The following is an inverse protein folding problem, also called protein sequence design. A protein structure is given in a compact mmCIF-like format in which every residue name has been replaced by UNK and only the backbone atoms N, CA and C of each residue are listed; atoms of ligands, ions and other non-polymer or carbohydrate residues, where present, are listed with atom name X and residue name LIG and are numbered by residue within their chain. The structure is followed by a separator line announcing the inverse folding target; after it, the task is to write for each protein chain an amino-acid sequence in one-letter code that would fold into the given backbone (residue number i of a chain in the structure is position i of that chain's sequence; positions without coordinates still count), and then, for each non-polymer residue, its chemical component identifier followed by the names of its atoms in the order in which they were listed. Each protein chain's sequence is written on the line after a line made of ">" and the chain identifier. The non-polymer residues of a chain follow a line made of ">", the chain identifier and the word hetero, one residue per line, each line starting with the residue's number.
data_IF_249310265970
#
_entry.id   IF_249310265970
#
_cell.length_a   1.000
_cell.length_b   1.000
_cell.length_c   1.000
_cell.angle_alpha   90.00
_cell.angle_beta   90.00
_cell.angle_gamma   90.00
#
_symmetry.space_group_name_H-M   'P 1'
#
loop_
_entity.id
_entity.type
_entity.pdbx_description
1 polymer ?
#
# COMPACT_ATOMS: atom_id res chain seq x y z
N UNK A 1 -41.93 -19.66 -9.65
CA UNK A 1 -40.71 -20.08 -9.54
C UNK A 1 -40.23 -21.54 -10.52
N UNK A 2 -40.19 -21.48 -12.01
CA UNK A 2 -39.57 -22.65 -12.47
C UNK A 2 -38.40 -23.26 -11.34
N UNK A 3 -38.50 -24.97 -11.57
CA UNK A 3 -37.25 -25.21 -10.89
C UNK A 3 -36.78 -25.18 -12.41
N UNK A 4 -35.67 -24.55 -11.83
CA UNK A 4 -34.20 -24.71 -13.27
C UNK A 4 -33.83 -26.09 -12.34
N UNK A 5 -33.71 -26.82 -14.03
CA UNK A 5 -33.22 -28.26 -13.66
C UNK A 5 -31.58 -28.09 -14.02
N UNK A 6 -30.52 -28.40 -12.94
CA UNK A 6 -29.27 -28.69 -13.49
C UNK A 6 -29.09 -29.14 -14.60
N UNK A 7 -28.41 -28.82 -15.85
CA UNK A 7 -28.05 -29.41 -16.27
C UNK A 7 -26.81 -30.49 -16.18
N UNK A 8 -27.25 -31.70 -17.13
CA UNK A 8 -26.97 -32.97 -16.78
C UNK A 8 -25.37 -32.86 -16.95
N UNK A 9 -24.77 -32.37 -18.10
CA UNK A 9 -23.13 -32.36 -18.00
C UNK A 9 -22.34 -31.15 -16.49
N UNK A 10 -23.07 -30.45 -16.30
CA UNK A 10 -22.63 -29.65 -14.98
C UNK A 10 -22.77 -31.06 -13.90
N UNK A 11 -24.28 -31.12 -13.92
CA UNK A 11 -24.16 -32.49 -13.00
C UNK A 11 -23.31 -33.69 -12.94
N UNK A 12 -22.54 -34.39 -14.06
CA UNK A 12 -21.64 -35.36 -13.68
C UNK A 12 -20.18 -34.47 -13.42
N UNK A 13 -19.87 -33.16 -14.12
CA UNK A 13 -18.87 -32.43 -13.70
C UNK A 13 -18.65 -32.40 -12.09
N UNK A 14 -19.63 -32.17 -11.49
CA UNK A 14 -19.49 -31.50 -10.16
C UNK A 14 -19.67 -33.47 -9.62
N UNK A 15 -20.16 -34.17 -9.79
CA UNK A 15 -20.08 -35.66 -9.06
C UNK A 15 -18.59 -36.06 -9.27
N UNK A 16 -18.15 -36.12 -10.41
CA UNK A 16 -17.10 -36.21 -11.10
C UNK A 16 -15.78 -35.71 -9.82
N UNK A 17 -15.83 -34.11 -9.54
CA UNK A 17 -15.16 -33.74 -9.13
C UNK A 17 -15.02 -33.70 -7.65
N UNK A 18 -16.23 -34.38 -7.07
CA UNK A 18 -16.38 -34.58 -5.79
C UNK A 18 -15.70 -35.74 -5.43
N UNK A 19 -15.97 -37.24 -6.24
CA UNK A 19 -15.47 -38.38 -6.05
C UNK A 19 -13.83 -38.44 -6.30
N UNK A 20 -13.14 -37.71 -6.91
CA UNK A 20 -11.88 -37.20 -7.03
C UNK A 20 -11.36 -36.76 -5.48
N UNK A 21 -11.87 -35.73 -5.25
CA UNK A 21 -10.88 -35.21 -4.08
C UNK A 21 -11.57 -35.86 -3.16
N UNK A 22 -11.94 -36.76 -2.68
CA UNK A 22 -12.71 -37.98 -1.58
C UNK A 22 -12.31 -38.94 -1.58
N UNK A 23 -11.96 -39.76 -2.39
CA UNK A 23 -10.78 -40.85 -2.43
C UNK A 23 -11.82 -41.89 -1.51
N UNK A 24 -13.29 -42.06 -1.95
CA UNK A 24 -14.26 -43.09 -1.36
C UNK A 24 -14.95 -42.64 -0.04
N UNK A 25 -15.06 -41.53 0.38
CA UNK A 25 -16.04 -40.86 1.70
C UNK A 25 -17.15 -40.59 1.08
N UNK A 26 -18.23 -41.40 0.92
CA UNK A 26 -19.51 -41.25 0.96
C UNK A 26 -20.28 -40.05 1.62
N UNK A 27 -20.06 -39.90 2.33
CA UNK A 27 -20.29 -38.89 3.15
C UNK A 27 -19.70 -37.18 3.06
N UNK A 28 -18.75 -37.60 2.56
CA UNK A 28 -18.31 -35.89 2.42
C UNK A 28 -18.30 -36.03 0.73
N UNK A 29 -18.29 -36.99 -0.18
CA UNK A 29 -18.46 -36.85 -1.48
C UNK A 29 -20.48 -36.42 -1.91
N UNK A 30 -21.09 -36.92 -1.21
CA UNK A 30 -22.59 -36.75 -1.00
C UNK A 30 -22.90 -35.12 -0.27
N UNK A 31 -22.32 -34.80 0.62
CA UNK A 31 -22.31 -33.67 0.64
C UNK A 31 -21.57 -32.49 0.06
N UNK A 32 -20.17 -32.32 -0.54
CA UNK A 32 -19.73 -31.71 -1.67
C UNK A 32 -20.91 -31.47 -2.59
N UNK A 33 -21.64 -32.75 -3.12
CA UNK A 33 -22.08 -32.92 -4.62
C UNK A 33 -23.84 -31.66 -3.95
N UNK A 34 -24.01 -32.03 -3.32
CA UNK A 34 -25.35 -31.11 -2.31
C UNK A 34 -24.90 -29.81 -2.39
N UNK A 35 -23.23 -29.05 -1.68
CA UNK A 35 -22.99 -27.81 -1.67
C UNK A 35 -23.13 -27.13 -2.94
N UNK A 36 -22.22 -27.71 -3.92
CA UNK A 36 -22.04 -27.57 -5.50
C UNK A 36 -23.35 -27.41 -5.80
N UNK A 37 -24.18 -28.27 -6.21
CA UNK A 37 -25.62 -28.15 -6.81
C UNK A 37 -26.34 -27.12 -6.59
N UNK A 38 -26.00 -26.61 -5.00
CA UNK A 38 -26.61 -25.69 -4.30
C UNK A 38 -26.00 -24.02 -4.67
N UNK A 39 -25.07 -24.03 -4.64
CA UNK A 39 -24.34 -23.03 -5.41
C UNK A 39 -24.46 -22.58 -6.37
N UNK A 40 -24.68 -23.72 -7.68
CA UNK A 40 -24.53 -23.36 -8.76
C UNK A 40 -26.26 -22.83 -9.30
N UNK A 41 -27.05 -23.50 -8.78
CA UNK A 41 -28.45 -22.70 -8.91
C UNK A 41 -28.17 -21.62 -7.97
N UNK A 42 -27.98 -21.56 -7.07
CA UNK A 42 -27.85 -19.58 -6.36
C UNK A 42 -27.01 -19.11 -7.00
N UNK A 43 -25.85 -19.32 -7.82
CA UNK A 43 -24.69 -18.11 -9.17
C UNK A 43 -26.18 -18.22 -10.29
N UNK A 44 -27.05 -18.88 -10.55
CA UNK A 44 -27.63 -18.68 -11.88
C UNK A 44 -28.87 -18.15 -11.21
N UNK A 45 -29.26 -17.96 -10.27
CA UNK A 45 -30.40 -16.89 -9.70
C UNK A 45 -29.52 -15.54 -9.10
N UNK A 46 -28.65 -15.22 -9.08
CA UNK A 46 -27.71 -14.40 -8.44
C UNK A 46 -28.48 -13.08 -8.58
N UNK A 47 -28.59 -11.95 -8.07
CA UNK A 47 -28.99 -10.92 -8.71
C UNK A 47 -27.82 -9.82 -8.81
N UNK A 48 -27.32 -10.00 -10.10
CA UNK A 48 -26.39 -8.29 -10.14
C UNK A 48 -26.42 -7.46 -10.19
N UNK A 49 -27.89 -6.80 -9.70
CA UNK A 49 -28.32 -5.67 -9.53
C UNK A 49 -27.24 -4.77 -10.28
N UNK A 50 -26.88 -3.35 -10.32
CA UNK A 50 -26.26 -2.25 -10.96
C UNK A 50 -24.92 -2.69 -11.48
N UNK A 51 -24.81 -4.44 -10.76
CA UNK A 51 -23.37 -5.12 -12.01
C UNK A 51 -24.02 -5.46 -13.18
N UNK A 52 -25.45 -5.68 -13.45
CA UNK A 52 -25.93 -6.91 -14.51
C UNK A 52 -25.69 -6.78 -15.73
N UNK A 53 -24.84 -5.52 -16.50
CA UNK A 53 -24.16 -5.49 -17.61
C UNK A 53 -23.03 -6.55 -17.45
N UNK A 54 -22.06 -6.50 -16.48
CA UNK A 54 -20.86 -7.35 -16.17
C UNK A 54 -21.40 -8.71 -15.88
N UNK A 55 -22.30 -9.66 -15.81
CA UNK A 55 -22.73 -10.74 -15.49
C UNK A 55 -21.66 -11.81 -15.87
N UNK A 56 -22.20 -11.51 -17.54
CA UNK A 56 -20.87 -12.66 -18.17
C UNK A 56 -19.48 -12.58 -17.49
N UNK A 57 -18.57 -11.47 -18.05
CA UNK A 57 -17.51 -11.10 -17.64
C UNK A 57 -17.13 -11.48 -16.25
N UNK A 58 -18.06 -11.11 -15.03
CA UNK A 58 -17.51 -11.82 -13.51
C UNK A 58 -17.82 -13.30 -13.80
N UNK A 59 -18.78 -13.93 -14.27
CA UNK A 59 -19.27 -15.32 -13.90
C UNK A 59 -17.70 -15.91 -15.27
N UNK A 60 -17.46 -15.71 -16.26
CA UNK A 60 -15.93 -16.17 -16.78
C UNK A 60 -14.84 -15.88 -16.33
N UNK A 61 -14.79 -14.56 -15.47
CA UNK A 61 -13.67 -14.26 -14.45
C UNK A 61 -13.41 -15.50 -13.33
N UNK A 62 -14.44 -15.66 -13.09
CA UNK A 62 -14.74 -16.47 -11.50
C UNK A 62 -14.24 -17.97 -11.76
N UNK A 63 -15.20 -18.25 -13.07
CA UNK A 63 -14.90 -19.70 -13.29
C UNK A 63 -13.42 -20.24 -13.75
N UNK A 64 -12.49 -19.00 -14.69
CA UNK A 64 -11.28 -19.68 -15.01
C UNK A 64 -10.57 -19.42 -13.60
N UNK A 65 -10.84 -18.81 -12.37
CA UNK A 65 -10.05 -19.13 -11.50
C UNK A 65 -10.38 -20.59 -10.51
N UNK A 66 -11.75 -20.53 -10.75
CA UNK A 66 -12.44 -22.04 -9.72
C UNK A 66 -12.47 -23.02 -10.65
N UNK A 67 -12.65 -24.14 -10.19
CA UNK A 67 -13.39 -25.16 -11.02
C UNK A 67 -15.01 -25.47 -9.59
N UNK A 68 -14.90 -24.94 -8.57
CA UNK A 68 -15.89 -24.99 -8.14
C UNK A 68 -16.68 -23.77 -7.80
N UNK A 69 -18.13 -24.20 -7.71
CA UNK A 69 -19.53 -23.96 -7.63
C UNK A 69 -19.69 -22.67 -6.31
N UNK A 70 -19.22 -23.57 -5.10
CA UNK A 70 -19.12 -22.80 -4.37
C UNK A 70 -18.22 -21.37 -4.30
N UNK A 71 -17.20 -21.49 -4.63
CA UNK A 71 -16.22 -20.92 -4.60
C UNK A 71 -16.41 -19.95 -5.64
N UNK A 72 -16.73 -20.18 -7.04
CA UNK A 72 -17.38 -19.20 -7.86
C UNK A 72 -18.81 -18.43 -7.61
N UNK A 73 -19.22 -18.90 -6.69
CA UNK A 73 -19.93 -17.85 -6.14
C UNK A 73 -20.06 -16.77 -5.60
N UNK A 74 -19.22 -17.56 -4.01
CA UNK A 74 -18.58 -16.78 -3.64
C UNK A 74 -17.55 -15.46 -3.63
N UNK A 75 -16.69 -15.63 -5.06
CA UNK A 75 -16.30 -14.63 -5.44
C UNK A 75 -17.22 -13.81 -6.41
N UNK A 76 -18.25 -14.49 -6.60
CA UNK A 76 -19.30 -13.73 -7.72
C UNK A 76 -19.70 -12.61 -7.26
N UNK A 77 -20.03 -12.82 -5.72
CA UNK A 77 -20.89 -12.18 -4.65
C UNK A 77 -19.57 -11.19 -4.66
N UNK A 78 -18.47 -11.02 -4.18
CA UNK A 78 -17.86 -10.22 -3.37
C UNK A 78 -17.45 -9.28 -5.22
N UNK A 79 -17.02 -9.92 -6.74
CA UNK A 79 -17.37 -9.27 -7.70
C UNK A 79 -18.18 -7.80 -7.56
N UNK A 80 -19.79 -8.75 -7.52
CA UNK A 80 -20.74 -7.49 -7.73
C UNK A 80 -20.79 -6.26 -6.15
N UNK A 81 -20.35 -7.28 -5.27
CA UNK A 81 -20.35 -5.76 -3.78
C UNK A 81 -18.94 -5.06 -4.12
N UNK A 82 -17.98 -5.49 -4.40
CA UNK A 82 -17.15 -4.84 -5.05
C UNK A 82 -17.07 -3.64 -6.09
N UNK A 83 -18.15 -3.91 -6.88
CA UNK A 83 -18.42 -3.05 -8.22
C UNK A 83 -19.33 -1.89 -7.78
N UNK A 84 -20.69 -2.33 -6.81
CA UNK A 84 -21.29 -1.50 -5.87
C UNK A 84 -19.84 -0.71 -5.46
N UNK A 85 -19.35 -0.79 -4.27
CA UNK A 85 -18.40 -0.02 -3.78
C UNK A 85 -18.02 0.73 -4.34
N UNK A 86 -17.07 0.45 -5.69
CA UNK A 86 -16.74 1.13 -6.40
C UNK A 86 -17.54 2.31 -7.22
N UNK A 87 -18.73 2.15 -7.30
CA UNK A 87 -19.44 3.10 -7.95
C UNK A 87 -19.49 3.86 -7.15
N UNK A 88 -20.08 3.82 -5.64
CA UNK A 88 -20.26 5.05 -4.48
C UNK A 88 -19.47 5.57 -3.95
N UNK A 89 -18.05 4.96 -4.22
CA UNK A 89 -16.83 5.47 -3.55
C UNK A 89 -16.87 6.86 -3.59
N UNK A 90 -16.73 7.80 -2.76
CA UNK A 90 -16.68 8.90 -1.78
C UNK A 90 -15.16 8.67 -0.64
N UNK A 91 -14.40 9.63 -0.83
CA UNK A 91 -13.44 9.75 0.23
C UNK A 91 -13.25 11.05 0.57
N UNK A 92 -13.52 11.79 2.03
CA UNK A 92 -13.76 12.63 2.33
C UNK A 92 -11.93 13.34 2.24
N UNK A 93 -11.85 14.70 1.20
CA UNK A 93 -11.00 15.30 1.25
C UNK A 93 -9.71 14.51 0.25
N UNK A 94 -10.31 13.77 -0.76
CA UNK A 94 -9.81 13.47 -2.05
C UNK A 94 -10.72 14.07 -3.21
N UNK A 95 -10.22 15.23 -3.72
CA UNK A 95 -10.96 15.53 -4.81
C UNK A 95 -11.08 14.39 -6.06
N UNK A 96 -12.68 15.15 -6.63
CA UNK A 96 -13.35 14.00 -7.39
C UNK A 96 -11.99 13.46 -8.39
N UNK A 97 -11.78 14.52 -9.40
CA UNK A 97 -10.57 14.58 -10.39
C UNK A 97 -9.69 13.10 -10.15
N UNK A 98 -9.01 13.00 -8.87
CA UNK A 98 -8.42 12.17 -8.50
C UNK A 98 -8.85 10.83 -8.46
N UNK A 99 -10.00 10.94 -7.78
CA UNK A 99 -10.61 9.54 -7.63
C UNK A 99 -10.93 9.00 -9.21
N UNK A 100 -11.37 9.57 -10.29
CA UNK A 100 -11.86 9.33 -11.56
C UNK A 100 -10.60 9.20 -11.86
N UNK A 101 -9.25 9.71 -11.90
CA UNK A 101 -8.13 9.17 -12.37
C UNK A 101 -7.82 7.69 -11.62
N UNK A 102 -7.63 7.63 -10.61
CA UNK A 102 -7.62 5.79 -9.85
C UNK A 102 -8.07 5.27 -10.23
N UNK A 103 -9.41 5.47 -10.68
CA UNK A 103 -10.68 4.53 -11.32
C UNK A 103 -10.23 4.01 -12.47
N UNK A 104 -9.96 5.08 -13.78
CA UNK A 104 -9.04 4.75 -14.96
C UNK A 104 -8.08 3.91 -14.88
N UNK A 105 -7.17 3.87 -13.93
CA UNK A 105 -5.85 3.20 -13.75
C UNK A 105 -6.05 2.29 -13.33
N UNK A 106 -6.55 1.96 -12.37
CA UNK A 106 -7.49 0.58 -12.05
C UNK A 106 -8.42 -0.16 -13.14
N UNK A 107 -9.00 0.01 -13.79
CA UNK A 107 -9.97 -0.47 -15.10
C UNK A 107 -8.64 -0.87 -16.24
N UNK A 108 -7.46 0.25 -15.90
CA UNK A 108 -6.30 -0.45 -16.84
C UNK A 108 -5.78 -1.54 -16.44
N UNK A 109 -5.35 -1.55 -15.59
CA UNK A 109 -4.80 -2.51 -14.26
C UNK A 109 -5.41 -3.99 -13.91
N UNK A 110 -6.52 -3.85 -13.79
CA UNK A 110 -7.85 -4.51 -13.14
C UNK A 110 -9.19 -5.20 -14.23
N UNK A 111 -8.36 -5.52 -15.23
CA UNK A 111 -9.67 -5.50 -16.17
C UNK A 111 -10.52 -6.34 -15.95
N UNK A 112 -11.82 -6.28 -15.81
CA UNK A 112 -12.92 -7.45 -15.06
C UNK A 112 -12.51 -7.80 -13.99
N UNK A 113 -11.81 -7.28 -12.88
CA UNK A 113 -11.54 -7.76 -11.38
C UNK A 113 -11.91 -6.20 -10.78
N UNK A 114 -13.02 -6.34 -10.04
CA UNK A 114 -14.16 -5.22 -9.72
C UNK A 114 -13.27 -5.39 -8.47
N UNK A 115 -12.88 -6.69 -7.67
CA UNK A 115 -12.65 -5.97 -6.67
C UNK A 115 -10.89 -5.73 -6.69
N UNK A 116 -9.55 -6.21 -7.30
CA UNK A 116 -8.54 -5.64 -7.33
C UNK A 116 -8.93 -3.65 -7.84
N UNK A 117 -9.66 -3.56 -8.78
CA UNK A 117 -9.93 -2.03 -8.75
C UNK A 117 -10.34 -1.55 -8.06
N UNK A 118 -11.61 -2.04 -7.02
CA UNK A 118 -11.68 -1.35 -5.82
C UNK A 118 -10.88 -1.10 -4.69
N UNK A 119 -9.85 -2.12 -4.43
CA UNK A 119 -8.81 -2.39 -3.38
C UNK A 119 -7.43 -1.34 -3.94
N UNK A 120 -7.38 -1.37 -5.26
CA UNK A 120 -6.06 0.06 -5.89
C UNK A 120 -6.88 1.34 -6.05
N UNK A 121 -8.49 1.65 -5.78
CA UNK A 121 -9.24 3.09 -5.24
C UNK A 121 -8.80 3.77 -4.10
N UNK A 122 -9.15 2.47 -3.55
CA UNK A 122 -9.38 2.57 -1.30
C UNK A 122 -7.21 2.60 -0.91
N UNK A 123 -7.06 2.10 -1.59
CA UNK A 123 -5.39 2.54 -1.43
C UNK A 123 -4.95 3.68 -1.84
N UNK A 124 -5.07 3.99 -3.09
CA UNK A 124 -4.48 5.43 -3.64
C UNK A 124 -5.62 6.74 -2.79
N UNK A 125 -6.64 6.39 -2.47
CA UNK A 125 -7.65 7.58 -2.08
C UNK A 125 -6.49 7.77 -0.69
N UNK A 126 -6.65 6.67 0.33
CA UNK A 126 -5.71 6.44 1.49
C UNK A 126 -4.44 7.54 1.42
N UNK A 127 -3.59 6.53 0.42
CA UNK A 127 -2.03 6.93 -0.02
C UNK A 127 -2.18 8.78 0.00
N UNK A 128 -3.25 9.44 -1.23
CA UNK A 128 -3.03 10.71 -0.99
C UNK A 128 -3.73 11.73 -0.31
N UNK A 129 -4.43 11.25 0.87
CA UNK A 129 -5.01 11.43 2.22
C UNK A 129 -3.75 11.54 2.93
N UNK A 130 -2.87 10.59 3.10
CA UNK A 130 -1.70 10.23 3.85
C UNK A 130 -0.57 11.36 3.61
N UNK A 131 -0.16 11.41 1.79
CA UNK A 131 0.95 12.50 1.72
C UNK A 131 0.55 13.95 1.82
N UNK A 132 -0.91 13.81 1.68
CA UNK A 132 -1.91 15.73 1.79
C UNK A 132 -0.93 15.74 3.23
N UNK A 133 -1.39 15.13 4.27
CA UNK A 133 -1.75 15.40 5.62
C UNK A 133 0.03 15.44 5.78
N UNK A 134 0.84 14.65 5.54
CA UNK A 134 2.42 14.46 5.67
C UNK A 134 3.03 15.86 5.09
N UNK A 135 2.29 16.15 4.05
CA UNK A 135 3.07 17.68 3.57
C UNK A 135 2.61 18.58 4.40
N UNK A 136 1.26 18.34 4.92
CA UNK A 136 0.69 19.85 5.48
C UNK A 136 1.09 19.79 6.81
N UNK A 137 1.96 18.91 7.47
CA UNK A 137 2.61 18.60 8.55
C UNK A 137 4.13 18.99 8.77
N UNK A 138 4.89 18.49 7.31
CA UNK A 138 6.00 18.55 7.55
C UNK A 138 6.43 19.69 6.92
N UNK A 139 6.00 20.23 5.73
CA UNK A 139 6.38 21.31 5.09
C UNK A 139 6.69 22.80 5.64
N UNK A 140 5.96 22.77 6.67
CA UNK A 140 6.21 24.43 7.96
C UNK A 140 7.61 23.99 8.55
N UNK A 141 8.10 22.82 8.86
CA UNK A 141 8.98 22.57 9.74
C UNK A 141 10.59 22.25 8.87
N UNK A 142 10.54 22.06 7.45
CA UNK A 142 11.15 21.44 6.42
C UNK A 142 12.79 21.20 6.42
N UNK A 143 12.29 23.15 6.89
CA UNK A 143 14.17 23.75 6.83
C UNK A 143 14.26 23.40 7.91
N UNK A 144 13.38 23.42 9.30
CA UNK A 144 14.46 23.04 10.24
C UNK A 144 14.87 21.61 10.39
N UNK A 145 14.00 21.14 10.32
CA UNK A 145 14.58 19.26 10.35
C UNK A 145 16.11 19.28 8.87
N UNK A 146 16.15 19.46 8.14
CA UNK A 146 17.26 19.74 7.75
C UNK A 146 18.63 20.26 8.47
N UNK A 147 18.08 21.51 8.57
CA UNK A 147 19.42 22.20 9.80
C UNK A 147 19.72 21.37 10.61
N UNK A 148 18.99 20.63 11.90
CA UNK A 148 18.47 19.80 12.56
C UNK A 148 19.36 18.94 12.43
N UNK A 149 19.64 18.21 11.41
CA UNK A 149 19.78 16.72 10.49
C UNK A 149 21.28 17.41 10.16
N UNK A 150 21.69 18.50 9.22
CA UNK A 150 23.34 19.16 9.33
C UNK A 150 24.29 19.23 10.28
N UNK A 151 23.09 19.56 11.94
CA UNK A 151 24.14 19.64 13.17
C UNK A 151 24.66 18.66 13.74
N UNK A 152 23.24 17.15 13.45
CA UNK A 152 23.93 16.09 13.88
C UNK A 152 24.62 15.56 12.79
N UNK A 153 24.31 15.30 12.00
CA UNK A 153 25.35 14.85 10.60
C UNK A 153 26.86 15.13 10.47
N UNK A 154 26.90 16.68 11.08
CA UNK A 154 28.19 16.92 10.82
C UNK A 154 29.27 16.31 12.33
N UNK A 155 28.75 15.92 13.27
CA UNK A 155 28.75 15.42 14.88
C UNK A 155 29.03 13.86 14.75
N UNK A 156 29.26 13.21 13.03
CA UNK A 156 29.53 12.00 13.22
C UNK A 156 31.28 11.92 13.19
N UNK A 157 31.16 10.80 14.01
CA UNK A 157 33.14 10.35 14.15
C UNK A 157 33.43 8.84 13.63
N UNK A 158 34.68 8.83 13.01
CA UNK A 158 35.03 7.45 12.29
C UNK A 158 36.46 7.59 13.00
N UNK A 159 36.77 6.38 13.84
CA UNK A 159 37.83 5.80 14.60
C UNK A 159 38.97 5.46 13.99
N UNK A 160 38.52 5.13 12.45
CA UNK A 160 39.41 4.53 11.89
C UNK A 160 39.86 5.69 10.80
N UNK A 161 39.43 7.03 10.41
CA UNK A 161 39.85 7.97 9.61
C UNK A 161 41.23 8.66 10.02
N UNK A 162 42.52 8.17 9.28
CA UNK A 162 43.95 8.45 9.70
C UNK A 162 44.14 10.32 9.68
N UNK A 163 44.82 10.41 11.06
CA UNK A 163 44.86 12.15 11.44
C UNK A 163 46.09 12.23 11.74
N UNK A 164 47.16 11.36 11.21
CA UNK A 164 48.69 11.50 11.25
C UNK A 164 49.29 11.88 9.68
N UNK A 165 49.52 13.26 9.56
CA UNK A 165 50.51 13.43 8.40
C UNK A 165 52.01 12.88 8.46
N UNK A 166 51.93 13.46 7.40
CA UNK A 166 53.93 12.92 6.92
C UNK A 166 54.81 13.00 8.15
N UNK A 167 55.32 11.47 8.55
CA UNK A 167 56.37 11.76 9.84
C UNK A 167 55.68 11.27 11.00
N UNK A 168 54.20 11.20 11.29
CA UNK A 168 53.56 10.64 12.38
C UNK A 168 53.09 11.90 13.40
N UNK A 169 52.83 13.30 12.82
CA UNK A 169 52.70 13.90 13.34
C UNK A 169 51.26 14.09 13.42
N UNK A 170 50.56 14.26 14.81
CA UNK A 170 49.01 14.57 14.91
C UNK A 170 48.47 15.74 15.01
N UNK A 171 48.00 15.80 13.81
CA UNK A 171 46.97 16.82 13.29
C UNK A 171 45.84 17.18 14.12
N UNK A 172 45.54 16.66 14.90
CA UNK A 172 44.63 17.19 15.78
C UNK A 172 43.79 16.72 15.45
N UNK A 173 42.67 17.55 14.64
CA UNK A 173 41.82 17.27 14.14
C UNK A 173 40.59 16.94 12.93
N UNK A 174 39.93 16.50 12.26
CA UNK A 174 39.83 15.96 11.08
C UNK A 174 39.00 14.49 10.88
N UNK A 175 38.64 13.94 12.59
CA UNK A 175 37.91 13.02 12.20
C UNK A 175 36.55 12.81 12.05
N UNK A 176 36.15 14.16 12.31
CA UNK A 176 34.30 14.42 12.20
C UNK A 176 34.43 14.05 10.46
N UNK A 177 33.43 13.75 10.14
CA UNK A 177 32.64 13.34 8.85
C UNK A 177 30.99 13.39 8.54
N UNK A 178 31.05 13.87 7.77
CA UNK A 178 29.06 14.03 7.39
C UNK A 178 28.50 12.49 6.91
N UNK A 179 27.80 11.98 7.83
CA UNK A 179 27.49 10.98 7.47
C UNK A 179 26.42 11.21 6.18
N UNK A 180 26.11 10.25 5.15
CA UNK A 180 25.59 10.80 4.42
C UNK A 180 24.12 9.96 4.30
N UNK A 181 22.97 10.78 4.32
CA UNK A 181 21.57 10.27 4.29
C UNK A 181 21.28 9.33 3.38
N UNK A 182 20.84 8.20 3.36
CA UNK A 182 19.83 7.33 2.75
C UNK A 182 18.27 7.73 2.39
N UNK A 183 18.01 7.60 1.21
CA UNK A 183 16.52 8.13 0.90
C UNK A 183 16.21 7.73 0.11
N UNK A 184 14.73 6.75 -0.20
CA UNK A 184 13.79 6.17 -1.05
C UNK A 184 13.01 6.88 -1.44
N UNK A 185 13.13 6.93 -3.15
CA UNK A 185 11.77 7.66 -3.92
C UNK A 185 11.70 6.73 -4.68
N UNK A 186 10.39 6.07 -4.47
CA UNK A 186 9.96 5.07 -5.46
C UNK A 186 10.73 3.48 -5.17
N UNK A 187 11.19 3.18 -6.58
CA UNK A 187 12.26 2.20 -6.63
C UNK A 187 13.32 2.63 -6.38
N UNK A 188 14.03 3.35 -6.19
CA UNK A 188 15.62 4.17 -6.19
C UNK A 188 15.79 4.30 -5.06
N UNK A 189 16.92 4.06 -4.83
CA UNK A 189 18.02 5.01 -3.07
C UNK A 189 18.51 6.00 -3.73
N UNK A 190 18.20 7.30 -3.31
CA UNK A 190 19.52 8.28 -3.31
C UNK A 190 20.39 8.54 -2.19
N UNK A 191 21.61 8.70 -2.44
CA UNK A 191 22.08 8.72 -1.29
C UNK A 191 22.73 10.29 -1.45
N UNK A 192 22.61 11.16 -0.33
CA UNK A 192 23.11 12.73 -0.08
C UNK A 192 24.10 13.04 1.44
N UNK A 193 24.92 13.87 1.26
CA UNK A 193 26.04 14.17 2.36
C UNK A 193 25.01 15.55 2.67
N UNK A 194 24.52 16.17 1.73
CA UNK A 194 23.35 17.61 2.22
C UNK A 194 22.36 17.07 1.86
N UNK A 195 21.21 17.12 2.16
CA UNK A 195 19.87 17.56 1.74
C UNK A 195 19.33 18.62 1.01
N UNK A 196 18.96 19.03 -0.15
CA UNK A 196 18.42 19.89 -0.34
C UNK A 196 17.27 20.38 0.12
N UNK A 197 16.96 21.45 -0.24
CA UNK A 197 15.81 22.04 0.50
C UNK A 197 14.68 22.12 -0.31
N UNK A 198 14.96 22.04 -1.77
CA UNK A 198 13.51 21.42 -2.86
C UNK A 198 12.77 19.77 -2.58
N UNK A 199 13.32 19.31 -1.67
CA UNK A 199 13.31 17.81 -1.25
C UNK A 199 11.79 17.64 -0.94
N UNK A 200 10.80 16.54 -1.64
CA UNK A 200 9.42 16.13 -1.08
C UNK A 200 9.37 16.55 0.54
N UNK A 201 8.68 16.64 0.97
CA UNK A 201 8.51 15.76 2.35
C UNK A 201 8.58 14.34 2.36
N UNK A 202 8.06 13.78 1.87
CA UNK A 202 8.03 12.28 1.35
C UNK A 202 9.03 11.50 1.13
N UNK A 203 9.57 11.93 0.74
CA UNK A 203 11.12 11.57 0.17
C UNK A 203 11.84 11.90 1.87
N UNK A 204 12.03 12.77 2.55
CA UNK A 204 12.74 13.65 2.91
C UNK A 204 12.27 12.31 4.03
N UNK A 205 11.07 12.30 4.62
CA UNK A 205 10.55 11.36 5.54
C UNK A 205 11.23 9.89 5.62
N UNK A 206 11.86 9.50 4.38
CA UNK A 206 12.12 8.37 4.50
C UNK A 206 13.59 7.92 4.31
N UNK A 207 14.21 9.24 4.77
CA UNK A 207 16.01 9.80 5.21
C UNK A 207 16.34 8.92 6.40
N UNK A 208 17.35 8.22 6.27
CA UNK A 208 18.19 7.40 7.57
C UNK A 208 19.00 7.43 7.02
N UNK A 209 20.09 7.23 8.19
CA UNK A 209 21.59 6.80 8.11
C UNK A 209 21.38 5.52 8.63
N UNK A 210 22.43 5.09 7.40
CA UNK A 210 22.86 3.51 7.34
C UNK A 210 23.83 3.31 8.01
N UNK A 211 24.06 2.03 8.99
CA UNK A 211 25.52 1.84 9.58
C UNK A 211 25.63 0.44 9.88
N UNK A 212 26.10 -0.41 8.76
CA UNK A 212 25.67 -1.44 8.13
C UNK A 212 24.32 -2.31 7.69
N UNK A 213 24.56 -3.11 8.70
CA UNK A 213 23.13 -3.69 9.28
C UNK A 213 21.86 -3.05 9.92
N UNK A 214 22.18 -1.58 10.65
CA UNK A 214 21.34 -1.17 11.37
C UNK A 214 20.99 0.25 10.06
N UNK A 215 20.00 0.69 10.67
CA UNK A 215 19.30 2.30 10.14
C UNK A 215 18.75 3.22 11.09
N UNK A 216 19.31 4.78 11.38
CA UNK A 216 18.33 5.74 12.17
C UNK A 216 17.63 6.24 11.26
N UNK A 217 16.35 6.18 11.07
CA UNK A 217 15.06 7.23 10.64
C UNK A 217 15.47 8.37 11.01
N UNK A 218 16.83 9.42 10.86
CA UNK A 218 17.03 10.88 10.96
C UNK A 218 15.93 11.78 11.56
N UNK A 219 15.40 12.21 10.59
CA UNK A 219 14.04 12.94 10.37
C UNK A 219 12.76 12.64 10.74
N UNK A 220 12.13 11.30 11.14
CA UNK A 220 11.47 10.60 11.97
C UNK A 220 11.70 10.90 13.34
N UNK A 221 13.23 10.78 13.83
CA UNK A 221 13.44 11.00 15.31
C UNK A 221 13.08 12.69 15.32
N UNK A 222 13.94 13.67 14.56
CA UNK A 222 13.81 15.12 14.42
C UNK A 222 12.42 15.37 14.69
N UNK A 223 11.39 14.92 14.00
CA UNK A 223 9.78 15.54 14.11
C UNK A 223 9.68 14.76 15.45
N UNK A 224 9.63 13.83 16.08
CA UNK A 224 9.16 13.55 17.24
C UNK A 224 9.98 14.32 18.38
N UNK A 225 11.04 14.67 18.24
CA UNK A 225 11.28 15.92 18.91
C UNK A 225 10.97 17.13 18.88
N UNK A 226 10.27 17.66 17.66
CA UNK A 226 10.13 18.78 17.37
C UNK A 226 8.59 18.58 17.98
N UNK A 227 8.21 17.53 18.22
CA UNK A 227 6.28 17.53 18.49
C UNK A 227 6.24 17.50 19.98
N UNK A 228 7.78 16.94 20.56
CA UNK A 228 7.71 16.85 22.21
C UNK A 228 8.00 18.28 22.74
N UNK A 229 8.96 19.08 21.51
CA UNK A 229 9.26 20.42 22.39
C UNK A 229 8.15 21.05 21.84
N UNK A 230 7.08 21.34 21.31
CA UNK A 230 6.10 21.93 20.84
C UNK A 230 4.80 21.52 22.35
N UNK A 231 4.95 20.13 22.18
CA UNK A 231 3.57 20.01 23.44
C UNK A 231 3.80 20.53 24.97
N UNK A 232 5.21 19.55 25.02
CA UNK A 232 5.80 19.39 26.48
C UNK A 232 6.68 20.68 27.16
N UNK A 233 7.04 21.78 26.09
CA UNK A 233 7.74 22.92 26.35
C UNK A 233 6.92 24.29 25.87
N UNK A 234 5.93 23.71 24.86
CA UNK A 234 5.33 25.76 24.24
C UNK A 234 5.76 26.22 23.25
N UNK A 235 6.79 25.13 22.85
CA UNK A 235 7.64 26.18 21.83
C UNK A 235 6.25 25.98 20.66
N UNK A 236 6.78 27.35 19.38
CA UNK A 236 6.02 27.36 18.52
C UNK A 236 6.79 27.43 17.34
N UNK A 237 6.76 26.51 16.39
CA UNK A 237 8.34 26.37 15.52
C UNK A 237 7.53 26.23 14.37
N UNK A 238 7.37 27.48 13.33
CA UNK A 238 7.32 27.42 12.30
C UNK A 238 8.53 28.54 11.33
N UNK A 239 8.43 28.26 10.16
CA UNK A 239 9.64 28.75 9.14
C UNK A 239 9.66 30.53 9.57
N UNK A 240 8.25 30.99 9.51
CA UNK A 240 8.34 32.40 10.43
C UNK A 240 9.61 32.76 11.40
N UNK A 241 10.21 31.63 12.18
CA UNK A 241 11.04 32.09 12.97
C UNK A 241 12.35 31.76 12.76
N UNK A 242 12.52 31.63 11.27
CA UNK A 242 13.93 31.66 10.48
C UNK A 242 14.04 33.22 10.16
N UNK A 243 14.62 34.00 11.73
CA UNK A 243 14.93 35.42 11.11
C UNK A 243 16.41 35.30 10.08
N UNK A 244 16.10 36.25 8.66
CA UNK A 244 16.55 36.54 7.64
C UNK A 244 18.07 36.39 7.79
#
# INVERSE_FOLDING_TARGET
>A
MKNKKIPSDITAAIRQSAIDGWDDDAVMVAHTIETEKAAYLELEALDFGTAAGFRESIIAAVSEISEGWDERLSMAKLEIEAFQELHAARFDGVPAKEISQLKNEAEQSFPDDFTGQRDHVVAGARRFIYVRELRARIEPIKNLLIDMEGIIGDECYNANIQNYGAGGIWEGEGRSFRYPVKFDKGDESLKRRYVPADIDPEVLMTGRYQFGSNELGIFRALVKVVEMLERDYGLRITDANRNK
#
